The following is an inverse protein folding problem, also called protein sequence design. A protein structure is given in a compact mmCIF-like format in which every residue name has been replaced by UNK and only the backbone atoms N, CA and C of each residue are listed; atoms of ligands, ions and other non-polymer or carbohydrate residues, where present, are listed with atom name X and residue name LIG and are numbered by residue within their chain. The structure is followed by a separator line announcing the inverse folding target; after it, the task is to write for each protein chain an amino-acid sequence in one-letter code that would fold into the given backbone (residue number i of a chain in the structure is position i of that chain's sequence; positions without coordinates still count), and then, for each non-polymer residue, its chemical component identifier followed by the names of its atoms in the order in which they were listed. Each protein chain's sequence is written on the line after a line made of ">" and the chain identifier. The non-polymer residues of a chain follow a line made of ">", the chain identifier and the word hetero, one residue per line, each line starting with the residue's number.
data_IF_997336436139
#
_entry.id   IF_997336436139
#
_cell.length_a   1.000
_cell.length_b   1.000
_cell.length_c   1.000
_cell.angle_alpha   90.00
_cell.angle_beta   90.00
_cell.angle_gamma   90.00
#
_symmetry.space_group_name_H-M   'P 1'
#
loop_
_entity.id
_entity.type
_entity.pdbx_description
1 polymer ?
#
# COMPACT_ATOMS: atom_id res chain seq x y z
N UNK A 1 -0.33 21.28 21.11
CA UNK A 1 -2.16 21.84 20.28
C UNK A 1 -1.95 22.61 18.96
N UNK A 2 -1.69 21.94 17.74
CA UNK A 2 -2.10 23.00 16.87
C UNK A 2 -3.45 23.04 16.37
N UNK A 3 -4.09 24.11 16.85
CA UNK A 3 -5.41 24.42 16.39
C UNK A 3 -5.34 24.90 14.83
N UNK A 4 -5.65 23.90 13.71
CA UNK A 4 -5.78 24.29 12.49
C UNK A 4 -7.29 25.10 12.07
N UNK A 5 -6.91 26.35 11.61
CA UNK A 5 -7.66 26.78 11.15
C UNK A 5 -9.14 26.10 9.96
N UNK A 6 -10.44 26.17 10.70
CA UNK A 6 -11.45 25.64 10.35
C UNK A 6 -11.20 26.70 8.72
N UNK A 7 -11.48 26.03 7.64
CA UNK A 7 -11.78 26.20 6.72
C UNK A 7 -13.23 26.80 6.47
N UNK A 8 -13.64 27.40 5.38
CA UNK A 8 -14.37 28.04 5.47
C UNK A 8 -15.14 26.84 4.82
N UNK A 9 -16.72 26.52 5.06
CA UNK A 9 -17.40 25.34 3.71
C UNK A 9 -17.64 25.71 2.33
N UNK A 10 -16.94 24.60 1.48
CA UNK A 10 -16.92 25.60 0.24
C UNK A 10 -18.00 25.98 -0.32
N UNK A 11 -18.04 26.30 -1.30
CA UNK A 11 -19.40 26.82 -1.75
C UNK A 11 -19.90 25.97 -2.50
N UNK A 12 -21.81 25.88 -2.19
CA UNK A 12 -22.33 24.54 -2.78
C UNK A 12 -22.59 24.86 -3.99
N UNK A 13 -21.98 24.13 -4.51
CA UNK A 13 -21.96 23.63 -5.93
C UNK A 13 -23.29 22.48 -6.04
N UNK A 14 -24.23 22.91 -7.78
CA UNK A 14 -24.60 22.11 -7.80
C UNK A 14 -24.01 20.69 -9.11
N UNK A 15 -24.27 19.22 -8.31
CA UNK A 15 -23.73 18.56 -9.26
C UNK A 15 -24.29 18.36 -10.70
N UNK A 16 -23.44 17.91 -11.62
CA UNK A 16 -24.54 17.89 -13.04
C UNK A 16 -23.56 16.71 -13.56
N UNK A 17 -24.12 16.22 -14.59
CA UNK A 17 -23.59 15.29 -15.63
C UNK A 17 -22.92 13.95 -14.92
N UNK A 18 -22.00 12.88 -15.60
CA UNK A 18 -21.19 11.55 -15.60
C UNK A 18 -20.07 11.84 -16.02
N UNK A 19 -19.81 11.23 -15.10
CA UNK A 19 -17.84 10.93 -15.04
C UNK A 19 -17.72 9.55 -15.59
N UNK A 20 -17.07 9.13 -16.79
CA UNK A 20 -16.71 7.74 -17.24
C UNK A 20 -15.17 7.50 -17.04
N UNK A 21 -14.95 6.29 -15.98
CA UNK A 21 -13.71 6.30 -15.49
C UNK A 21 -13.22 5.14 -16.03
N UNK A 22 -12.43 4.24 -16.91
CA UNK A 22 -12.00 3.59 -17.07
C UNK A 22 -11.13 2.75 -16.33
N UNK A 23 -11.56 1.74 -15.83
CA UNK A 23 -10.26 0.91 -14.57
C UNK A 23 -10.03 -0.76 -15.18
N UNK A 24 -8.71 -1.17 -14.53
CA UNK A 24 -8.55 -2.35 -15.00
C UNK A 24 -9.09 -3.47 -14.68
N UNK A 25 -9.62 -3.93 -13.27
CA UNK A 25 -10.41 -4.28 -12.28
C UNK A 25 -10.79 -3.69 -11.47
N UNK A 26 -12.11 -4.54 -10.96
CA UNK A 26 -13.13 -3.81 -9.66
C UNK A 26 -13.49 -5.39 -8.52
N UNK A 27 -13.26 -5.05 -7.45
CA UNK A 27 -13.38 -6.57 -7.02
C UNK A 27 -15.04 -7.08 -6.70
N UNK A 28 -15.71 -7.76 -5.92
CA UNK A 28 -16.36 -7.99 -5.82
C UNK A 28 -17.37 -7.97 -4.64
N UNK A 29 -16.96 -8.34 -3.52
CA UNK A 29 -16.78 -7.72 -2.24
C UNK A 29 -15.95 -7.31 -1.63
N UNK A 30 -16.58 -5.56 -1.84
CA UNK A 30 -15.28 -4.67 -1.30
C UNK A 30 -15.88 -3.66 -0.24
N UNK A 31 -17.21 -3.14 -0.26
CA UNK A 31 -17.49 -2.27 1.00
C UNK A 31 -16.96 -2.42 2.28
N UNK A 32 -17.40 -4.00 2.76
CA UNK A 32 -17.42 -4.02 4.26
C UNK A 32 -15.97 -4.64 4.77
N UNK A 33 -15.32 -4.01 5.75
CA UNK A 33 -14.15 -3.73 6.66
C UNK A 33 -13.43 -5.09 6.67
N UNK A 34 -14.85 -6.51 6.72
CA UNK A 34 -14.41 -8.03 7.00
C UNK A 34 -13.54 -8.52 5.50
N UNK A 35 -13.79 -7.79 4.93
CA UNK A 35 -13.45 -8.05 3.30
C UNK A 35 -12.73 -7.70 2.27
N UNK A 36 -12.12 -6.55 2.88
CA UNK A 36 -11.10 -6.04 2.16
C UNK A 36 -9.81 -6.19 2.50
N UNK A 37 -9.48 -6.99 0.89
CA UNK A 37 -8.04 -7.62 1.37
C UNK A 37 -7.18 -6.62 0.53
N UNK A 38 -6.97 -5.93 -0.76
CA UNK A 38 -6.03 -5.28 -1.61
C UNK A 38 -6.44 -3.94 -1.87
N UNK A 39 -5.42 -2.86 -1.86
CA UNK A 39 -5.85 -1.82 -2.27
C UNK A 39 -6.70 -1.78 -3.92
N UNK A 40 -6.72 -2.96 -4.63
CA UNK A 40 -6.80 -2.82 -5.80
C UNK A 40 -8.49 -3.11 -5.60
N UNK A 41 -8.60 -3.51 -4.66
CA UNK A 41 -10.38 -4.10 -4.42
C UNK A 41 -11.10 -2.98 -3.88
N UNK A 42 -10.14 -1.54 -3.76
CA UNK A 42 -10.68 -1.18 -2.55
C UNK A 42 -11.89 0.57 -3.66
N UNK A 43 -11.70 0.75 -4.65
CA UNK A 43 -12.00 1.75 -5.35
C UNK A 43 -13.86 2.27 -4.66
N UNK A 44 -14.31 1.47 -4.52
CA UNK A 44 -15.42 1.18 -3.85
C UNK A 44 -15.48 2.14 -2.93
N UNK A 45 -14.62 1.23 -2.04
CA UNK A 45 -14.67 2.06 -0.19
C UNK A 45 -13.73 3.27 -0.04
N UNK A 46 -12.56 3.63 -1.08
CA UNK A 46 -12.20 5.00 -1.50
C UNK A 46 -12.95 5.69 -1.96
N UNK A 47 -14.09 5.23 -2.76
CA UNK A 47 -15.14 6.30 -3.36
C UNK A 47 -16.38 6.89 -2.16
N UNK A 48 -16.84 5.66 -2.05
CA UNK A 48 -17.72 5.94 -0.98
C UNK A 48 -17.74 6.32 0.37
N UNK A 49 -16.69 5.92 1.05
CA UNK A 49 -16.23 5.82 2.29
C UNK A 49 -15.05 6.85 2.65
N UNK A 50 -15.39 7.24 3.92
CA UNK A 50 -14.20 7.96 4.59
C UNK A 50 -13.17 7.34 6.15
N UNK A 51 -11.95 7.91 6.13
CA UNK A 51 -11.04 7.22 7.29
C UNK A 51 -11.13 8.20 7.84
N UNK A 52 -10.77 8.34 9.69
CA UNK A 52 -10.29 8.80 10.67
C UNK A 52 -9.55 10.25 10.43
N UNK A 53 -8.24 9.91 9.48
CA UNK A 53 -7.89 11.03 9.44
C UNK A 53 -7.46 11.12 7.67
N UNK A 54 -7.29 12.41 7.07
CA UNK A 54 -6.47 11.95 5.56
C UNK A 54 -4.69 12.52 5.66
N UNK A 55 -4.58 12.36 4.36
CA UNK A 55 -3.03 13.07 4.51
C UNK A 55 -2.74 13.67 3.69
N UNK A 56 -1.90 14.82 4.05
CA UNK A 56 -1.17 16.20 3.20
C UNK A 56 -0.57 15.43 2.09
N UNK A 57 -0.04 15.72 0.97
CA UNK A 57 1.54 16.16 0.31
C UNK A 57 2.41 15.62 0.66
N UNK A 58 2.69 15.92 2.24
CA UNK A 58 4.00 16.21 2.61
C UNK A 58 4.08 15.12 3.74
N UNK A 59 2.79 14.33 3.87
CA UNK A 59 3.08 13.06 4.53
C UNK A 59 2.05 13.47 5.98
N UNK A 60 2.10 14.21 6.08
CA UNK A 60 1.23 14.84 7.84
C UNK A 60 -0.03 14.53 7.79
N UNK A 61 -0.62 13.98 8.46
CA UNK A 61 -2.09 13.97 9.03
C UNK A 61 -2.80 15.16 9.31
N UNK A 62 -3.88 14.79 8.57
CA UNK A 62 -5.41 16.26 8.82
C UNK A 62 -6.35 15.52 8.83
N UNK A 63 -6.76 15.97 9.54
CA UNK A 63 -8.68 15.91 9.45
C UNK A 63 -9.59 15.41 9.09
N UNK A 64 -9.96 14.25 9.15
CA UNK A 64 -11.29 13.63 8.22
C UNK A 64 -12.27 13.57 8.90
N UNK A 65 -12.65 12.44 9.30
CA UNK A 65 -13.50 11.90 10.16
C UNK A 65 -13.26 12.34 11.88
N UNK A 66 -12.65 12.18 12.10
CA UNK A 66 -11.74 12.79 13.12
C UNK A 66 -11.24 14.59 13.07
N UNK A 67 -11.69 15.06 14.11
CA UNK A 67 -11.43 16.24 13.92
C UNK A 67 -10.58 16.94 14.66
N UNK A 68 -10.65 16.10 16.18
CA UNK A 68 -9.03 16.46 17.04
C UNK A 68 -8.83 15.01 17.46
N UNK A 69 -7.33 15.20 18.15
CA UNK A 69 -6.66 14.15 18.39
C UNK A 69 -5.78 14.64 19.44
N UNK A 70 -5.49 13.85 20.78
CA UNK A 70 -4.61 14.19 21.37
C UNK A 70 -3.89 12.76 21.92
N UNK A 71 -2.22 12.69 22.40
CA UNK A 71 -1.99 11.48 22.53
C UNK A 71 -1.12 11.80 24.17
N UNK A 72 -1.09 11.07 25.55
CA UNK A 72 -0.65 11.16 26.44
C UNK A 72 0.55 11.45 26.14
N UNK A 73 1.77 11.18 27.14
CA UNK A 73 3.21 11.40 27.14
C UNK A 73 3.78 10.25 27.30
N UNK A 74 2.90 9.16 27.69
CA UNK A 74 3.11 7.92 27.99
C UNK A 74 3.53 6.92 26.33
N UNK A 75 2.59 8.06 25.45
CA UNK A 75 2.55 7.10 23.85
C UNK A 75 1.22 6.30 23.73
N UNK A 76 0.96 5.79 25.33
CA UNK A 76 -0.38 4.38 25.34
C UNK A 76 -1.85 5.04 24.99
N UNK A 77 -2.00 6.06 26.14
CA UNK A 77 -3.34 6.85 25.81
C UNK A 77 -3.75 7.81 24.98
N UNK A 78 -4.39 7.39 23.92
CA UNK A 78 -5.16 8.51 22.73
C UNK A 78 -6.68 8.74 23.16
N UNK A 79 -6.73 9.81 22.86
CA UNK A 79 -8.28 10.87 22.89
C UNK A 79 -8.23 11.04 21.25
N UNK A 80 -9.70 10.55 21.07
CA UNK A 80 -9.91 11.14 19.68
C UNK A 80 -11.43 11.50 19.26
N UNK A 81 -11.46 12.74 19.05
CA UNK A 81 -13.11 13.21 18.85
C UNK A 81 -13.26 13.58 17.69
N UNK A 82 -14.60 12.66 17.18
CA UNK A 82 -15.15 12.59 15.52
C UNK A 82 -15.87 14.08 15.62
N UNK A 83 -16.31 13.80 14.37
CA UNK A 83 -17.41 15.18 13.84
C UNK A 83 -18.81 14.51 14.44
N UNK A 84 -19.75 15.50 14.42
CA UNK A 84 -20.82 15.27 14.83
C UNK A 84 -22.11 15.90 13.63
N UNK A 85 -21.90 16.09 12.27
CA UNK A 85 -22.15 16.63 11.59
C UNK A 85 -22.30 15.54 10.23
N UNK A 86 -21.92 14.49 10.32
CA UNK A 86 -21.62 13.22 9.15
C UNK A 86 -22.93 12.79 9.14
N UNK A 87 -23.38 11.83 8.57
CA UNK A 87 -24.73 11.14 8.08
C UNK A 87 -23.91 9.74 6.91
N UNK A 88 -24.62 8.64 7.34
CA UNK A 88 -24.54 8.03 6.84
C UNK A 88 -25.38 7.68 5.68
N UNK A 89 -24.96 7.42 4.41
CA UNK A 89 -25.40 7.25 3.19
C UNK A 89 -27.11 6.34 3.67
N UNK A 90 -28.08 5.87 2.51
CA UNK A 90 -29.11 5.82 3.04
C UNK A 90 -29.78 5.65 3.87
N UNK A 91 -29.77 6.75 4.73
CA UNK A 91 -30.47 7.08 5.59
C UNK A 91 -30.45 6.02 7.31
N UNK A 92 -28.91 5.64 7.38
CA UNK A 92 -28.75 5.14 8.26
C UNK A 92 -27.90 5.69 9.92
N UNK A 93 -28.36 6.89 9.56
CA UNK A 93 -28.37 8.19 10.93
C UNK A 93 -26.79 8.56 10.93
N UNK A 94 -26.45 8.76 12.18
CA UNK A 94 -25.63 9.76 12.14
C UNK A 94 -23.91 9.21 12.29
N UNK A 95 -22.65 9.17 12.10
CA UNK A 95 -22.21 8.77 12.47
C UNK A 95 -21.54 8.72 13.88
N UNK A 96 -21.24 7.78 14.83
CA UNK A 96 -20.73 7.48 16.07
C UNK A 96 -19.53 6.95 16.01
N UNK A 97 -19.09 6.97 17.63
CA UNK A 97 -18.16 6.60 17.94
C UNK A 97 -18.20 4.87 18.19
N UNK A 98 -19.41 4.51 18.35
CA UNK A 98 -19.32 3.37 17.80
C UNK A 98 -19.26 2.26 16.32
N UNK A 99 -19.42 3.09 15.62
CA UNK A 99 -19.35 2.67 14.14
C UNK A 99 -17.96 2.07 13.60
N UNK A 100 -16.55 3.47 14.31
CA UNK A 100 -15.60 3.33 14.09
C UNK A 100 -15.00 2.25 14.96
N UNK A 101 -15.71 1.96 16.09
CA UNK A 101 -15.32 0.78 16.93
C UNK A 101 -15.35 -0.50 16.05
N UNK A 102 -16.72 -0.39 15.87
CA UNK A 102 -17.02 -1.84 15.09
C UNK A 102 -15.82 -1.83 13.53
N UNK A 103 -16.22 -0.78 13.17
CA UNK A 103 -15.68 -1.02 11.79
C UNK A 103 -13.75 -1.58 11.75
N UNK A 104 -13.58 -0.95 12.92
CA UNK A 104 -11.64 -1.88 12.87
C UNK A 104 -11.80 -2.99 13.67
N UNK A 105 -12.55 -3.07 14.44
CA UNK A 105 -13.00 -4.68 15.10
C UNK A 105 -13.24 -5.79 13.45
N UNK A 106 -14.25 -5.02 12.73
CA UNK A 106 -14.46 -5.68 11.56
C UNK A 106 -12.96 -6.45 10.58
N UNK A 107 -12.28 -5.50 10.32
CA UNK A 107 -10.95 -5.19 9.84
C UNK A 107 -9.94 -6.22 10.56
N UNK A 108 -9.92 -6.35 11.87
CA UNK A 108 -9.50 -7.25 12.50
C UNK A 108 -9.43 -8.84 12.28
N UNK A 109 -11.32 -8.94 12.40
CA UNK A 109 -11.73 -10.42 12.41
C UNK A 109 -11.37 -10.71 11.22
N UNK A 110 -12.15 -9.85 10.34
CA UNK A 110 -11.81 -10.30 8.57
C UNK A 110 -10.42 -10.87 8.51
N UNK A 111 -9.08 -10.52 9.13
CA UNK A 111 -8.13 -10.71 9.13
C UNK A 111 -7.56 -10.51 7.86
N UNK A 112 -8.14 -10.30 6.95
CA UNK A 112 -7.58 -10.30 5.06
C UNK A 112 -7.11 -9.06 4.96
N UNK A 113 -6.63 -7.98 5.56
CA UNK A 113 -6.09 -6.72 5.63
C UNK A 113 -4.90 -6.96 5.96
N UNK A 114 -4.03 -6.23 5.60
CA UNK A 114 -2.40 -6.57 5.92
C UNK A 114 -2.47 -5.74 7.00
N UNK A 115 -3.39 -4.89 7.78
CA UNK A 115 -3.14 -3.58 8.70
C UNK A 115 -4.41 -4.57 10.20
N UNK A 116 -4.77 -5.58 9.67
CA UNK A 116 -5.80 -6.43 10.59
C UNK A 116 -4.94 -6.54 12.02
N UNK A 117 -3.68 -7.10 12.08
CA UNK A 117 -2.90 -7.58 13.05
C UNK A 117 -2.93 -5.94 14.09
N UNK A 118 -2.01 -4.90 13.69
CA UNK A 118 -2.38 -3.64 13.87
C UNK A 118 -3.41 -2.70 14.53
N UNK A 119 -4.49 -3.18 13.52
CA UNK A 119 -5.55 -2.62 13.68
C UNK A 119 -6.36 -3.04 14.94
N UNK A 120 -5.74 -4.57 15.46
CA UNK A 120 -6.00 -5.36 16.48
C UNK A 120 -5.10 -5.03 17.82
N UNK A 121 -4.32 -4.51 17.52
CA UNK A 121 -3.53 -4.47 18.33
C UNK A 121 -4.34 -2.75 19.25
N UNK A 122 -4.17 -2.04 18.33
CA UNK A 122 -3.88 -0.18 18.46
C UNK A 122 -5.77 -0.49 19.32
N UNK A 123 -6.67 -0.90 18.54
CA UNK A 123 -8.42 -0.75 18.49
C UNK A 123 -8.75 -1.79 18.75
N UNK A 124 -8.46 -2.83 19.51
CA UNK A 124 -9.24 -3.97 19.79
C UNK A 124 -8.31 -4.32 21.41
N UNK A 125 -7.41 -3.85 21.34
CA UNK A 125 -7.29 -4.39 22.38
C UNK A 125 -6.02 -5.92 22.85
N UNK A 126 -5.77 -6.23 21.74
CA UNK A 126 -5.26 -7.73 21.72
C UNK A 126 -3.41 -7.61 22.39
N UNK A 127 -3.05 -6.42 22.98
CA UNK A 127 -1.66 -6.45 23.75
C UNK A 127 -2.11 -5.92 25.11
N UNK A 128 -3.38 -5.64 25.84
CA UNK A 128 -3.60 -5.27 26.93
C UNK A 128 -4.35 -4.02 26.91
N UNK A 129 -4.55 -3.49 25.46
CA UNK A 129 -5.36 -2.32 25.96
C UNK A 129 -7.18 -2.38 25.96
N UNK A 130 -7.22 -1.08 25.86
CA UNK A 130 -9.09 -1.00 26.00
C UNK A 130 -9.35 0.37 25.30
N UNK A 131 -11.14 0.02 24.89
CA UNK A 131 -11.45 1.53 24.67
C UNK A 131 -12.66 1.78 25.34
N UNK A 132 -12.74 3.24 26.00
CA UNK A 132 -13.49 4.08 26.84
C UNK A 132 -14.30 4.68 25.77
N UNK A 133 -15.84 4.30 25.34
CA UNK A 133 -16.61 5.58 25.35
C UNK A 133 -16.85 6.84 25.94
N UNK A 134 -16.65 7.65 25.97
CA UNK A 134 -17.07 9.04 27.12
C UNK A 134 -18.27 9.26 26.24
N UNK A 135 -18.50 9.53 25.30
CA UNK A 135 -19.81 9.97 24.41
C UNK A 135 -19.70 9.55 22.75
N UNK A 136 -21.36 9.68 22.46
CA UNK A 136 -21.31 9.30 20.55
C UNK A 136 -20.16 10.22 19.78
N UNK A 137 -19.38 10.61 20.54
CA UNK A 137 -18.59 11.36 19.28
C UNK A 137 -17.00 11.75 20.10
N UNK A 138 -16.71 11.01 21.22
CA UNK A 138 -15.46 11.15 22.10
C UNK A 138 -15.23 9.50 22.47
N UNK A 139 -14.20 9.31 22.05
CA UNK A 139 -13.70 8.19 22.68
C UNK A 139 -12.07 7.93 22.94
N UNK A 140 -11.94 7.38 24.20
CA UNK A 140 -10.29 7.17 24.87
C UNK A 140 -9.47 5.04 24.43
N UNK A 141 -8.86 5.47 23.43
CA UNK A 141 -7.93 4.55 23.32
C UNK A 141 -7.01 4.42 24.18
N UNK A 142 -6.79 3.34 25.49
CA UNK A 142 -5.47 2.51 25.87
C UNK A 142 -5.22 1.41 24.83
N UNK A 143 -4.02 2.09 24.38
CA UNK A 143 -3.27 0.98 23.45
C UNK A 143 -2.35 -0.20 23.93
N UNK A 144 -2.08 -0.07 25.30
CA UNK A 144 -1.61 -1.15 25.91
C UNK A 144 -0.54 -1.37 26.27
N UNK A 145 -0.11 -0.54 24.80
CA UNK A 145 1.85 -0.40 24.87
C UNK A 145 1.72 1.08 24.60
N UNK A 146 2.86 1.58 24.17
CA UNK A 146 3.64 2.95 23.23
C UNK A 146 3.05 2.83 22.17
N UNK A 147 2.51 3.31 21.81
CA UNK A 147 1.96 3.54 20.23
C UNK A 147 2.51 5.17 19.98
N UNK A 148 4.01 5.12 18.87
CA UNK A 148 4.19 6.65 17.77
C UNK A 148 3.46 7.14 17.12
N UNK A 149 3.02 8.01 16.75
CA UNK A 149 1.96 8.59 15.87
C UNK A 149 1.77 8.39 14.42
N UNK A 150 3.36 8.48 13.64
CA UNK A 150 3.76 7.89 12.40
C UNK A 150 2.93 6.49 12.62
N UNK A 151 2.91 5.51 13.10
CA UNK A 151 2.49 4.33 12.80
C UNK A 151 1.26 4.04 13.36
N UNK A 152 0.50 4.59 14.25
CA UNK A 152 -0.80 5.14 14.55
C UNK A 152 -1.61 5.58 13.35
N UNK A 153 -1.28 6.26 12.78
CA UNK A 153 -1.46 7.44 11.63
C UNK A 153 -1.17 6.59 9.96
N UNK A 154 -0.79 5.69 10.01
CA UNK A 154 -0.63 4.90 9.01
C UNK A 154 -1.55 3.86 8.20
N UNK A 155 -2.31 3.40 9.72
CA UNK A 155 -3.37 2.45 9.21
C UNK A 155 -4.92 3.60 9.03
N UNK A 156 -4.93 4.74 9.74
CA UNK A 156 -6.65 5.32 9.83
C UNK A 156 -6.31 6.50 8.67
N UNK A 157 -5.53 6.47 7.39
CA UNK A 157 -5.09 7.07 6.59
C UNK A 157 -6.61 6.68 5.16
N UNK A 158 -6.85 7.70 4.86
CA UNK A 158 -8.08 7.39 3.34
C UNK A 158 -6.56 7.63 2.57
N UNK A 159 -6.55 6.76 1.40
CA UNK A 159 -5.59 6.88 0.38
C UNK A 159 -4.67 6.40 0.72
N UNK A 160 -3.53 5.56 -0.23
CA UNK A 160 -2.46 5.29 -0.76
C UNK A 160 -2.57 3.51 -0.55
N UNK A 161 -4.02 2.76 -1.07
CA UNK A 161 -4.08 1.44 -1.29
C UNK A 161 -3.97 0.59 -0.33
N UNK A 162 -4.29 1.42 1.55
CA UNK A 162 -5.10 0.71 2.67
C UNK A 162 -5.75 1.93 3.31
N UNK A 163 -6.35 1.76 2.73
CA UNK A 163 -7.79 2.44 3.57
C UNK A 163 -8.67 2.13 4.55
N UNK A 164 -8.96 2.31 5.67
CA UNK A 164 -9.84 1.66 6.33
C UNK A 164 -11.33 2.99 6.21
N UNK A 165 -11.54 2.81 5.75
CA UNK A 165 -13.00 3.49 5.74
C UNK A 165 -13.71 3.16 7.00
N UNK A 166 -14.46 3.78 7.09
CA UNK A 166 -15.94 3.50 7.83
C UNK A 166 -17.37 3.28 7.46
N UNK A 167 -17.74 2.25 7.65
CA UNK A 167 -19.15 1.51 7.78
C UNK A 167 -20.63 1.96 8.92
N UNK A 168 -21.46 1.85 8.42
CA UNK A 168 -22.12 1.79 9.46
C UNK A 168 -22.48 0.88 10.38
N UNK A 169 -22.55 0.76 11.47
CA UNK A 169 -22.71 -0.83 12.13
C UNK A 169 -24.24 -0.99 12.28
N UNK A 170 -25.23 0.13 12.18
CA UNK A 170 -26.64 -0.47 11.88
C UNK A 170 -26.92 -1.14 10.85
N UNK A 171 -26.43 -0.85 9.45
CA UNK A 171 -26.74 -1.34 8.37
C UNK A 171 -26.04 -2.74 8.70
N UNK A 172 -25.09 -3.28 8.83
CA UNK A 172 -23.85 -4.40 8.86
C UNK A 172 -24.84 -4.93 9.68
N UNK A 173 -25.23 -4.64 11.06
CA UNK A 173 -26.10 -5.89 11.80
C UNK A 173 -27.23 -5.97 11.42
N UNK A 174 -28.43 -4.86 10.70
CA UNK A 174 -29.30 -5.43 9.54
C UNK A 174 -29.37 -6.55 8.59
N UNK A 175 -28.33 -6.55 8.17
CA UNK A 175 -27.85 -6.96 6.82
C UNK A 175 -27.01 -7.97 6.53
N UNK A 176 -26.65 -7.98 7.64
CA UNK A 176 -25.30 -8.56 7.67
C UNK A 176 -24.37 -8.37 6.81
N UNK A 177 -22.07 -8.86 7.52
CA UNK A 177 -21.70 -8.21 6.54
C UNK A 177 -21.75 -8.90 5.13
N UNK A 178 -21.82 -9.89 4.83
CA UNK A 178 -22.03 -10.01 2.96
C UNK A 178 -23.14 -9.64 2.45
N UNK A 179 -24.27 -9.13 2.97
CA UNK A 179 -24.98 -8.45 1.91
C UNK A 179 -24.32 -7.12 2.38
N UNK A 180 -24.40 -6.39 2.93
CA UNK A 180 -24.07 -5.09 3.19
C UNK A 180 -22.95 -4.56 2.47
N UNK A 181 -21.76 -5.56 2.35
CA UNK A 181 -20.72 -5.56 1.68
C UNK A 181 -20.72 -5.22 0.05
N UNK A 182 -21.99 -5.36 -0.88
CA UNK A 182 -22.02 -5.16 -2.01
C UNK A 182 -22.87 -3.75 -2.10
N UNK A 183 -23.74 -3.37 -0.97
CA UNK A 183 -24.91 -2.03 -1.19
C UNK A 183 -24.13 -1.45 0.05
N UNK A 184 -23.06 -1.04 0.33
CA UNK A 184 -22.32 -1.05 1.50
C UNK A 184 -23.10 0.95 1.53
N UNK A 185 -23.35 1.20 3.03
CA UNK A 185 -23.87 2.95 3.74
C UNK A 185 -22.35 3.03 4.47
N UNK A 186 -21.98 4.31 3.59
CA UNK A 186 -20.54 4.68 4.37
C UNK A 186 -21.08 6.45 4.29
N UNK A 187 -19.88 6.65 4.54
CA UNK A 187 -20.05 8.35 4.37
C UNK A 187 -19.22 9.46 3.51
N UNK A 188 -19.27 9.38 2.68
CA UNK A 188 -18.29 9.60 1.65
C UNK A 188 -19.13 10.65 0.56
N UNK A 189 -18.40 11.27 -0.31
CA UNK A 189 -19.21 12.07 -0.98
C UNK A 189 -19.95 11.57 -2.61
N UNK A 190 -19.41 9.93 -2.70
CA UNK A 190 -19.86 9.32 -3.28
C UNK A 190 -21.14 8.18 -2.63
N UNK A 191 -22.18 7.92 -3.33
CA UNK A 191 -23.04 6.94 -3.07
C UNK A 191 -23.41 5.77 -4.09
N UNK A 192 -22.81 4.84 -3.54
CA UNK A 192 -23.43 3.67 -4.45
C UNK A 192 -24.91 3.19 -4.46
N UNK A 193 -24.82 3.18 -5.62
CA UNK A 193 -26.31 3.48 -6.49
C UNK A 193 -26.62 2.13 -7.09
N UNK A 194 -25.83 1.27 -7.98
CA UNK A 194 -25.97 0.14 -8.52
C UNK A 194 -24.87 -0.67 -8.80
N UNK A 195 -24.56 -1.48 -9.12
CA UNK A 195 -23.15 -2.17 -9.55
C UNK A 195 -23.52 -3.43 -10.49
N UNK A 196 -22.69 -4.11 -11.43
CA UNK A 196 -22.80 -5.20 -11.80
C UNK A 196 -21.29 -5.93 -12.05
N UNK A 197 -21.27 -7.14 -11.55
CA UNK A 197 -19.71 -7.53 -10.93
C UNK A 197 -18.87 -8.25 -12.09
N UNK A 198 -17.70 -7.58 -11.81
CA UNK A 198 -16.71 -7.36 -13.12
C UNK A 198 -17.16 -6.78 -14.29
N UNK A 199 -18.12 -5.39 -14.50
CA UNK A 199 -18.32 -4.78 -15.22
C UNK A 199 -18.18 -3.68 -14.87
N UNK A 200 -18.87 -2.92 -13.90
CA UNK A 200 -19.06 -1.63 -13.57
C UNK A 200 -19.38 -1.75 -12.30
N UNK A 201 -19.27 0.06 -11.57
CA UNK A 201 -19.53 0.16 -10.53
C UNK A 201 -20.17 1.71 -10.63
N UNK A 202 -21.38 2.41 -10.13
CA UNK A 202 -22.42 3.47 -10.42
C UNK A 202 -22.59 3.63 -9.20
N UNK A 203 -22.27 5.47 -8.83
CA UNK A 203 -22.21 6.41 -8.25
C UNK A 203 -22.89 7.49 -8.28
N UNK A 204 -23.82 8.47 -6.77
CA UNK A 204 -24.43 9.20 -7.52
C UNK A 204 -23.74 10.36 -6.17
N UNK A 205 -23.58 11.42 -6.37
CA UNK A 205 -22.71 12.69 -5.62
C UNK A 205 -23.95 12.72 -4.56
N UNK A 206 -22.96 12.92 -3.64
CA UNK A 206 -24.37 13.10 -2.27
C UNK A 206 -24.22 14.56 -2.45
N UNK A 207 -25.63 15.22 -2.33
CA UNK A 207 -25.55 16.57 -2.19
C UNK A 207 -25.45 17.38 -0.91
N UNK A 208 -24.60 18.57 -1.02
CA UNK A 208 -24.70 19.46 0.39
C UNK A 208 -23.72 18.07 1.59
N UNK A 209 -23.06 17.60 0.83
CA UNK A 209 -21.75 16.58 1.52
C UNK A 209 -21.11 17.99 2.56
N UNK A 210 -20.65 16.94 3.92
CA UNK A 210 -19.88 17.72 4.89
C UNK A 210 -18.51 18.73 4.57
N UNK A 211 -18.03 17.67 3.50
CA UNK A 211 -16.55 18.33 2.99
C UNK A 211 -16.00 18.91 1.68
N UNK A 212 -17.03 18.35 0.62
CA UNK A 212 -17.37 18.57 -0.64
C UNK A 212 -18.00 17.55 -1.54
N UNK A 213 -19.31 18.50 -1.99
CA UNK A 213 -20.15 18.19 -3.03
C UNK A 213 -19.02 17.78 -4.40
N UNK A 214 -19.34 16.49 -4.76
CA UNK A 214 -18.65 16.66 -6.02
C UNK A 214 -19.36 17.23 -7.37
N UNK A 215 -18.67 17.73 -8.35
CA UNK A 215 -19.06 18.11 -9.22
C UNK A 215 -20.09 17.76 -9.97
N UNK A 216 -19.83 16.29 -10.64
CA UNK A 216 -20.43 15.45 -11.43
C UNK A 216 -21.59 15.14 -10.38
N UNK A 217 -22.86 14.74 -11.07
CA UNK A 217 -23.87 14.06 -10.31
C UNK A 217 -24.07 12.47 -9.98
N UNK A 218 -22.56 12.32 -11.28
CA UNK A 218 -22.82 10.44 -11.40
C UNK A 218 -21.16 10.79 -11.81
N UNK A 219 -20.58 9.25 -11.45
CA UNK A 219 -19.22 8.44 -11.20
C UNK A 219 -19.41 7.26 -11.70
N UNK A 220 -19.24 6.54 -13.00
CA UNK A 220 -19.04 5.21 -13.45
C UNK A 220 -17.45 4.89 -13.60
N UNK A 221 -17.54 3.90 -12.50
CA UNK A 221 -16.32 2.91 -12.83
C UNK A 221 -16.56 2.05 -13.91
N UNK A 222 -15.92 1.78 -15.03
CA UNK A 222 -16.02 0.47 -15.78
C UNK A 222 -14.69 -0.33 -15.84
N UNK A 223 -15.33 -1.55 -15.81
CA UNK A 223 -14.25 -2.46 -15.82
C UNK A 223 -13.60 -3.09 -17.00
N UNK A 224 -12.55 -2.74 -17.35
CA UNK A 224 -12.15 -2.64 -18.98
C UNK A 224 -10.70 -3.51 -18.96
N UNK A 225 -10.83 -4.26 -18.92
CA UNK A 225 -9.03 -4.98 -18.61
C UNK A 225 -7.97 -4.71 -19.66
N UNK A 226 -8.55 -4.26 -20.46
CA UNK A 226 -7.79 -4.32 -22.19
C UNK A 226 -7.10 -2.82 -22.18
N UNK A 227 -5.60 -2.42 -21.78
CA UNK A 227 -5.35 -0.93 -21.77
C UNK A 227 -6.11 -0.46 -23.27
N UNK A 228 -5.86 -1.03 -24.43
CA UNK A 228 -5.97 -0.83 -25.85
C UNK A 228 -7.65 -0.35 -25.32
N UNK A 229 -8.70 -0.71 -25.36
CA UNK A 229 -9.84 -0.58 -25.29
C UNK A 229 -10.15 0.74 -24.14
N UNK A 230 -9.85 0.81 -23.28
CA UNK A 230 -9.48 1.95 -22.46
C UNK A 230 -8.91 3.28 -23.16
N UNK A 231 -7.93 3.18 -23.94
CA UNK A 231 -7.28 4.08 -24.81
C UNK A 231 -8.47 4.76 -25.54
N UNK A 232 -8.88 3.87 -26.39
CA UNK A 232 -9.62 3.99 -27.72
C UNK A 232 -11.12 4.47 -26.82
N UNK A 233 -11.80 3.94 -25.73
CA UNK A 233 -12.68 4.51 -25.20
C UNK A 233 -12.53 6.12 -24.59
N UNK A 234 -10.88 6.41 -24.24
CA UNK A 234 -10.69 7.56 -24.11
C UNK A 234 -10.43 8.74 -25.62
N UNK A 235 -10.13 8.20 -26.43
CA UNK A 235 -10.01 8.97 -27.89
C UNK A 235 -11.43 8.79 -28.36
N UNK A 236 -12.64 8.22 -28.11
CA UNK A 236 -13.68 8.32 -28.48
C UNK A 236 -14.56 9.17 -27.93
N UNK A 237 -14.06 9.55 -26.34
CA UNK A 237 -14.53 10.23 -25.75
C UNK A 237 -16.25 9.29 -24.74
N UNK A 238 -16.29 7.98 -24.88
CA UNK A 238 -16.79 6.88 -24.21
C UNK A 238 -16.30 7.24 -23.05
N UNK A 239 -14.78 7.47 -22.63
CA UNK A 239 -14.40 7.43 -21.19
C UNK A 239 -13.75 8.66 -20.95
N UNK A 240 -14.19 9.65 -19.96
CA UNK A 240 -13.92 10.81 -19.26
C UNK A 240 -12.11 10.45 -18.60
N UNK A 241 -12.14 9.79 -17.93
CA UNK A 241 -10.87 9.60 -17.75
C UNK A 241 -10.45 7.49 -17.73
N UNK A 242 -9.07 7.18 -17.55
CA UNK A 242 -9.13 6.01 -17.17
C UNK A 242 -7.43 5.46 -16.61
N UNK A 243 -7.50 4.30 -15.81
CA UNK A 243 -6.42 4.12 -15.63
C UNK A 243 -5.18 3.06 -16.63
N UNK A 244 -3.86 4.02 -16.86
CA UNK A 244 -3.53 3.94 -17.73
C UNK A 244 -1.69 3.32 -17.29
N UNK A 245 -1.25 2.86 -18.68
CA UNK A 245 -0.12 2.32 -18.26
C UNK A 245 1.17 3.12 -18.90
N UNK A 246 2.69 2.92 -18.37
CA UNK A 246 3.48 3.84 -18.59
C UNK A 246 3.47 4.12 -20.54
N UNK A 247 3.58 2.91 -20.88
CA UNK A 247 3.57 2.89 -22.44
C UNK A 247 2.87 3.10 -23.53
N UNK A 248 1.25 3.53 -22.94
CA UNK A 248 0.57 4.47 -23.32
C UNK A 248 1.00 5.80 -23.40
N UNK A 249 1.29 6.23 -22.43
CA UNK A 249 1.50 7.87 -22.52
C UNK A 249 1.83 8.61 -23.27
N UNK A 250 2.54 8.47 -24.43
CA UNK A 250 2.80 8.76 -26.00
C UNK A 250 2.04 8.58 -26.93
N UNK A 251 0.95 8.12 -26.95
CA UNK A 251 -0.09 8.18 -27.59
C UNK A 251 -1.27 8.96 -26.85
N UNK A 252 -1.45 9.03 -25.32
CA UNK A 252 -2.89 9.52 -24.96
C UNK A 252 -1.94 11.29 -24.64
N UNK A 253 -0.84 11.47 -24.91
CA UNK A 253 -0.21 13.03 -24.90
C UNK A 253 -0.90 13.38 -26.06
N UNK A 254 -0.95 12.60 -26.97
CA UNK A 254 -1.36 13.11 -28.36
C UNK A 254 -2.57 13.68 -28.73
N UNK A 255 -3.96 13.21 -27.77
CA UNK A 255 -5.28 13.57 -27.47
C UNK A 255 -5.30 15.15 -27.29
N UNK A 256 -6.07 15.66 -28.04
CA UNK A 256 -6.30 17.35 -28.05
C UNK A 256 -6.92 17.33 -26.27
N UNK A 257 -6.20 18.36 -25.41
CA UNK A 257 -7.05 18.61 -24.11
C UNK A 257 -6.47 17.33 -22.64
N UNK A 258 -5.99 16.16 -23.67
CA UNK A 258 -5.44 15.28 -22.41
C UNK A 258 -4.80 15.73 -21.41
N UNK A 259 -4.88 15.76 -20.33
CA UNK A 259 -4.24 15.99 -19.13
C UNK A 259 -3.96 14.66 -18.16
N UNK A 260 -2.27 14.55 -18.39
CA UNK A 260 -1.79 12.89 -17.46
C UNK A 260 -1.99 13.44 -15.74
N UNK A 261 -2.66 12.24 -15.31
CA UNK A 261 -2.21 12.69 -13.55
C UNK A 261 -1.96 12.07 -13.01
N UNK A 262 -0.55 11.99 -12.27
CA UNK A 262 -0.20 10.89 -11.39
C UNK A 262 0.10 11.48 -9.68
N UNK A 263 0.01 10.45 -9.21
CA UNK A 263 0.63 10.68 -7.72
C UNK A 263 1.85 10.81 -7.27
N UNK A 264 2.85 11.51 -7.31
CA UNK A 264 4.35 11.47 -6.83
C UNK A 264 3.92 10.44 -5.47
N UNK A 265 5.12 10.05 -5.48
CA UNK A 265 5.38 8.18 -4.52
C UNK A 265 4.51 7.93 -4.50
N UNK A 266 3.55 7.63 -5.31
CA UNK A 266 2.56 6.65 -4.86
C UNK A 266 2.57 5.44 -5.00
N UNK A 267 4.13 4.57 -4.88
CA UNK A 267 4.58 3.23 -4.97
C UNK A 267 5.84 3.20 -6.16
N UNK A 268 6.82 2.25 -4.91
CA UNK A 268 7.53 1.93 -5.38
C UNK A 268 8.20 -0.26 -5.81
N UNK A 269 8.70 -0.02 -7.33
CA UNK A 269 9.21 -1.04 -7.38
C UNK A 269 10.64 -1.25 -7.10
N UNK A 270 10.40 -2.80 -6.36
CA UNK A 270 11.70 -3.33 -5.71
C UNK A 270 11.84 -4.61 -5.71
N UNK A 271 13.37 -4.79 -5.18
CA UNK A 271 13.66 -6.24 -5.09
C UNK A 271 14.07 -6.62 -3.27
N UNK A 272 13.08 -7.59 -3.31
CA UNK A 272 13.06 -8.07 -1.66
C UNK A 272 13.93 -9.62 -1.88
N UNK A 273 15.36 -9.51 -1.10
CA UNK A 273 16.37 -10.40 -1.29
C UNK A 273 15.91 -11.17 -0.08
N UNK A 274 15.33 -12.92 0.11
CA UNK A 274 14.90 -13.27 1.11
C UNK A 274 16.16 -14.30 1.50
N UNK A 275 16.49 -14.57 2.61
CA UNK A 275 17.15 -15.23 3.11
C UNK A 275 17.71 -15.26 4.69
N UNK A 276 16.77 -15.70 5.35
CA UNK A 276 17.04 -15.79 7.24
C UNK A 276 18.00 -16.34 7.19
N UNK A 277 18.76 -15.25 8.14
CA UNK A 277 19.88 -15.42 9.27
C UNK A 277 19.33 -16.29 10.79
N UNK A 278 17.65 -15.74 10.83
CA UNK A 278 17.25 -16.47 11.90
C UNK A 278 17.56 -17.87 12.10
N UNK A 279 17.82 -18.45 12.95
CA UNK A 279 18.11 -19.79 13.25
C UNK A 279 16.22 -20.34 13.81
N UNK A 280 15.12 -19.22 13.77
CA UNK A 280 13.75 -19.76 14.49
C UNK A 280 13.21 -18.91 13.70
N UNK A 281 11.61 -19.35 13.53
CA UNK A 281 10.62 -18.26 13.13
C UNK A 281 9.92 -17.58 13.75
N UNK A 282 9.01 -16.70 13.90
CA UNK A 282 8.50 -15.32 14.44
C UNK A 282 8.22 -15.92 15.74
N UNK A 283 7.91 -17.07 15.75
CA UNK A 283 6.76 -17.61 17.28
C UNK A 283 7.88 -18.20 17.90
N UNK A 284 9.98 -18.28 17.22
CA UNK A 284 11.03 -18.83 18.07
C UNK A 284 10.85 -20.30 18.19
N UNK A 285 10.65 -20.72 17.36
CA UNK A 285 10.74 -22.66 16.62
C UNK A 285 11.88 -22.70 15.64
N UNK A 286 12.82 -23.70 15.94
CA UNK A 286 13.94 -23.85 15.15
C UNK A 286 13.90 -23.82 13.46
N UNK A 287 14.26 -23.44 13.20
CA UNK A 287 14.33 -23.30 11.69
C UNK A 287 14.78 -23.52 10.68
N UNK A 288 14.37 -25.00 9.98
CA UNK A 288 15.11 -26.32 9.71
C UNK A 288 15.47 -25.98 8.09
N UNK A 289 15.21 -24.58 7.79
CA UNK A 289 15.33 -24.71 6.03
C UNK A 289 15.60 -23.37 5.62
N UNK A 290 16.75 -22.68 6.28
CA UNK A 290 18.00 -22.17 5.96
C UNK A 290 18.55 -22.82 4.80
N UNK A 291 18.47 -22.06 3.14
CA UNK A 291 19.38 -22.62 2.27
C UNK A 291 20.49 -21.50 2.02
N UNK A 292 21.63 -22.32 2.93
CA UNK A 292 23.00 -21.42 2.94
C UNK A 292 23.94 -21.79 1.35
N UNK A 293 23.49 -22.44 1.08
CA UNK A 293 23.83 -22.77 -0.58
C UNK A 293 23.38 -21.08 -1.40
N UNK A 294 22.34 -20.41 -0.92
CA UNK A 294 22.28 -19.09 -1.66
C UNK A 294 23.31 -18.41 -1.65
N UNK A 295 23.92 -17.92 -2.39
CA UNK A 295 25.18 -16.94 -2.68
C UNK A 295 24.86 -15.81 -1.98
N UNK A 296 23.73 -15.02 -1.52
CA UNK A 296 23.45 -14.05 -1.04
C UNK A 296 22.86 -14.60 0.65
N UNK A 297 23.44 -15.20 1.41
CA UNK A 297 22.93 -15.93 2.25
C UNK A 297 24.18 -16.07 3.18
N UNK A 298 23.82 -15.62 4.21
CA UNK A 298 25.45 -16.05 5.64
C UNK A 298 24.24 -16.91 6.52
N UNK A 299 24.92 -18.14 6.63
CA UNK A 299 25.00 -19.14 7.80
C UNK A 299 25.53 -18.89 9.02
N UNK A 300 26.67 -18.43 8.81
CA UNK A 300 27.04 -17.42 10.06
C UNK A 300 26.43 -16.30 10.34
N UNK A 301 25.84 -16.60 11.99
CA UNK A 301 25.26 -15.27 12.35
C UNK A 301 26.79 -13.49 12.84
N UNK A 302 27.63 -14.34 12.42
CA UNK A 302 28.78 -13.50 13.23
C UNK A 302 28.56 -12.31 11.85
N UNK A 303 28.35 -10.74 12.00
CA UNK A 303 28.76 -9.67 11.01
C UNK A 303 30.14 -9.64 10.79
N UNK A 304 30.83 -10.11 11.89
CA UNK A 304 32.68 -10.20 11.51
C UNK A 304 33.27 -11.39 10.52
N UNK A 305 32.18 -12.31 10.37
CA UNK A 305 32.81 -13.48 9.44
C UNK A 305 33.05 -13.47 8.09
N UNK A 306 33.64 -14.22 7.89
CA UNK A 306 34.23 -14.28 6.09
C UNK A 306 33.05 -14.16 5.37
N UNK A 307 32.10 -15.40 6.01
CA UNK A 307 30.89 -15.60 4.96
C UNK A 307 29.71 -14.95 5.05
N UNK A 308 29.86 -14.33 5.86
CA UNK A 308 28.53 -12.49 6.08
C UNK A 308 29.12 -11.59 5.33
N UNK A 309 30.83 -11.11 4.94
CA UNK A 309 31.57 -10.30 4.06
C UNK A 309 30.88 -10.72 2.85
N UNK A 310 31.09 -12.33 2.36
CA UNK A 310 30.75 -12.77 1.09
C UNK A 310 29.42 -12.62 0.31
N UNK A 311 28.50 -12.55 1.45
CA UNK A 311 26.93 -12.45 1.39
C UNK A 311 26.63 -11.28 0.84
N UNK A 312 27.31 -10.13 1.95
CA UNK A 312 27.59 -8.75 1.43
C UNK A 312 28.12 -7.85 -0.02
N UNK A 313 29.26 -8.92 -0.14
CA UNK A 313 29.74 -8.21 -1.12
C UNK A 313 28.64 -8.83 -2.86
N UNK A 314 27.70 -10.48 -2.16
CA UNK A 314 26.74 -10.73 -3.51
C UNK A 314 25.65 -9.82 -3.85
N UNK A 315 25.24 -9.02 -2.33
CA UNK A 315 24.14 -8.56 -2.43
C UNK A 315 23.91 -7.03 -3.07
N UNK A 316 25.60 -6.60 -2.21
CA UNK A 316 26.17 -5.19 -2.95
C UNK A 316 26.14 -5.56 -4.79
N UNK A 317 27.07 -6.60 -5.02
CA UNK A 317 26.93 -6.57 -6.61
C UNK A 317 25.64 -6.28 -7.50
N UNK A 318 24.92 -7.45 -7.14
CA UNK A 318 23.29 -7.42 -7.78
C UNK A 318 22.78 -6.23 -7.09
N UNK A 319 23.44 -5.09 -6.15
CA UNK A 319 22.22 -4.21 -6.46
C UNK A 319 23.05 -3.01 -7.13
N UNK A 320 24.41 -2.65 -7.56
CA UNK A 320 25.23 -1.60 -8.16
C UNK A 320 24.85 -2.43 -9.70
N UNK A 321 24.94 -3.43 -10.16
CA UNK A 321 24.44 -3.88 -11.32
C UNK A 321 23.35 -3.44 -12.15
N UNK A 322 22.52 -2.44 -11.32
CA UNK A 322 21.22 -2.63 -11.62
C UNK A 322 21.33 -0.43 -12.46
N UNK A 323 20.75 -0.43 -13.98
CA UNK A 323 21.18 0.81 -13.63
C UNK A 323 19.15 1.25 -13.87
N UNK A 324 19.10 2.02 -12.28
CA UNK A 324 17.80 2.82 -12.25
C UNK A 324 17.15 3.33 -13.30
N UNK A 325 18.30 4.32 -13.22
CA UNK A 325 17.87 5.76 -14.49
C UNK A 325 17.51 5.06 -15.77
N UNK A 326 17.91 3.83 -16.48
CA UNK A 326 17.61 3.37 -17.64
C UNK A 326 16.25 2.34 -17.53
N UNK A 327 16.05 2.12 -16.19
CA UNK A 327 14.85 1.80 -15.85
C UNK A 327 13.52 2.99 -15.69
N UNK A 328 13.43 3.97 -15.16
CA UNK A 328 12.66 5.05 -15.17
C UNK A 328 12.62 5.74 -16.57
N UNK A 329 13.66 5.51 -17.46
CA UNK A 329 13.42 6.41 -18.66
C UNK A 329 12.88 5.79 -19.43
N UNK A 330 12.83 4.37 -19.54
CA UNK A 330 12.89 3.12 -20.93
C UNK A 330 10.99 2.69 -20.23
N UNK A 331 11.60 1.84 -19.43
CA UNK A 331 9.93 1.31 -19.00
C UNK A 331 8.81 2.05 -17.88
N UNK A 332 9.52 3.62 -17.39
CA UNK A 332 8.42 4.35 -16.53
C UNK A 332 8.23 5.79 -17.62
N UNK A 333 8.73 5.53 -18.88
CA UNK A 333 8.73 6.77 -19.69
C UNK A 333 9.37 8.18 -19.01
N UNK A 334 9.97 7.73 -18.27
CA UNK A 334 10.80 9.67 -17.18
C UNK A 334 9.94 9.59 -15.47
N UNK A 335 8.13 9.18 -15.80
CA UNK A 335 7.89 9.18 -14.87
C UNK A 335 7.96 8.35 -13.43
N UNK A 336 9.10 8.49 -12.91
CA UNK A 336 9.80 7.71 -11.37
C UNK A 336 10.83 8.38 -11.37
N UNK A 337 11.60 7.54 -10.28
CA UNK A 337 12.91 8.05 -9.66
C UNK A 337 13.98 6.96 -9.05
N UNK A 338 14.69 7.15 -9.20
CA UNK A 338 15.86 5.69 -9.06
C UNK A 338 15.64 5.50 -7.59
N UNK A 339 15.71 4.54 -6.96
CA UNK A 339 15.56 4.25 -5.06
C UNK A 339 16.62 3.54 -4.91
N UNK A 340 17.29 3.60 -3.97
CA UNK A 340 18.27 3.00 -3.17
C UNK A 340 18.04 2.07 -2.16
N UNK A 341 16.57 2.96 -1.54
CA UNK A 341 15.76 1.90 -0.28
C UNK A 341 14.74 1.36 -0.16
N UNK A 342 13.77 0.85 0.06
CA UNK A 342 12.93 0.20 -0.13
C UNK A 342 11.98 1.17 1.15
N UNK A 343 10.70 1.31 0.60
CA UNK A 343 9.84 2.03 1.50
C UNK A 343 10.28 3.76 1.64
N UNK A 344 11.26 4.20 1.54
CA UNK A 344 12.15 5.65 1.58
C UNK A 344 11.49 6.67 0.80
N UNK A 345 10.78 6.17 -0.41
CA UNK A 345 10.47 7.09 -1.69
C UNK A 345 9.83 8.38 -0.92
N UNK A 346 10.10 9.53 -1.31
CA UNK A 346 9.88 11.38 -0.87
C UNK A 346 10.87 11.55 0.60
N UNK A 347 11.33 10.21 0.97
CA UNK A 347 12.71 10.44 1.97
C UNK A 347 13.92 10.75 1.57
N UNK A 348 14.40 10.34 0.45
CA UNK A 348 15.69 10.19 -0.10
C UNK A 348 16.80 11.25 0.14
N UNK A 349 16.43 12.36 1.10
CA UNK A 349 16.82 13.38 1.27
C UNK A 349 17.76 12.74 2.78
N UNK A 350 16.98 12.07 3.44
CA UNK A 350 17.08 11.22 5.04
C UNK A 350 18.36 10.23 4.76
N UNK A 351 18.64 9.74 3.23
CA UNK A 351 19.46 8.43 3.18
C UNK A 351 20.55 8.76 3.09
N UNK A 352 21.58 8.42 3.97
CA UNK A 352 22.95 8.19 4.12
C UNK A 352 23.62 8.13 3.01
N UNK A 353 24.76 8.86 2.66
CA UNK A 353 25.70 8.52 1.82
C UNK A 353 25.96 6.77 1.06
N UNK A 354 26.23 6.58 2.16
CA UNK A 354 27.01 4.92 2.25
C UNK A 354 25.66 3.99 1.65
N UNK A 355 24.55 4.43 1.49
CA UNK A 355 22.96 3.62 0.95
C UNK A 355 23.08 3.65 -0.14
N UNK A 356 23.25 4.89 -1.23
CA UNK A 356 23.62 5.15 -2.40
C UNK A 356 24.64 4.17 -3.00
N UNK A 357 24.13 3.73 -4.32
CA UNK A 357 24.54 3.30 -5.45
C UNK A 357 24.53 3.40 -6.36
N UNK A 358 26.05 3.90 -7.33
CA UNK A 358 25.92 4.36 -8.20
C UNK A 358 25.72 3.12 -8.99
N UNK A 359 25.53 2.87 -10.54
CA UNK A 359 25.57 2.11 -11.93
C UNK A 359 26.62 1.83 -12.00
N UNK A 360 27.04 0.53 -11.59
CA UNK A 360 28.64 0.16 -11.53
C UNK A 360 28.92 -1.17 -12.40
N UNK A 361 28.34 -2.14 -13.61
CA UNK A 361 28.43 -3.36 -13.83
C UNK A 361 30.19 -4.12 -13.48
N UNK A 362 31.10 -3.14 -13.99
CA UNK A 362 31.96 -3.74 -13.75
C UNK A 362 32.94 -3.83 -12.25
N UNK A 363 32.56 -3.07 -11.21
CA UNK A 363 32.72 -3.37 -9.81
C UNK A 363 32.08 -4.95 -9.22
N UNK A 364 30.48 -4.57 -9.92
CA UNK A 364 29.47 -5.88 -9.41
C UNK A 364 30.05 -7.36 -9.66
N UNK A 365 30.86 -7.00 -11.16
CA UNK A 365 31.88 -8.25 -11.70
C UNK A 365 32.66 -8.71 -10.53
N UNK A 366 33.50 -7.63 -10.00
CA UNK A 366 34.20 -7.81 -9.03
C UNK A 366 34.37 -8.23 -7.93
N UNK A 367 33.16 -8.09 -7.12
CA UNK A 367 32.89 -8.25 -6.37
C UNK A 367 32.40 -9.57 -5.92
N UNK A 368 31.29 -10.46 -7.10
CA UNK A 368 31.44 -11.72 -7.56
C UNK A 368 32.59 -12.24 -7.20
N UNK A 369 33.26 -11.94 -7.83
CA UNK A 369 34.44 -12.59 -8.09
C UNK A 369 35.43 -12.87 -6.76
N UNK A 370 35.63 -11.72 -6.22
CA UNK A 370 36.08 -11.61 -4.71
C UNK A 370 34.81 -12.62 -3.70
N UNK A 371 34.08 -13.00 -4.23
CA UNK A 371 32.77 -13.29 -3.10
C UNK A 371 33.13 -14.73 -3.21
N UNK A 372 33.82 -15.14 -4.11
CA UNK A 372 34.22 -16.35 -4.93
C UNK A 372 33.06 -17.08 -5.88
N UNK A 373 32.19 -16.17 -6.33
CA UNK A 373 31.55 -16.38 -7.67
C UNK A 373 32.33 -15.66 -8.84
N UNK A 374 33.28 -16.08 -9.55
CA UNK A 374 33.95 -15.07 -10.57
C UNK A 374 33.04 -15.74 -12.01
N UNK A 375 31.97 -16.73 -12.10
CA UNK A 375 31.39 -17.47 -13.14
C UNK A 375 29.99 -16.86 -13.22
N UNK A 376 29.25 -15.97 -11.82
CA UNK A 376 28.44 -16.71 -10.94
C UNK A 376 27.66 -17.08 -10.67
N UNK A 377 26.26 -17.36 -10.68
CA UNK A 377 24.79 -18.26 -9.74
C UNK A 377 23.76 -18.75 -10.53
N UNK A 378 23.67 -19.40 -10.24
CA UNK A 378 22.35 -19.20 -10.49
C UNK A 378 21.25 -19.05 -9.44
N UNK A 379 19.80 -18.09 -10.07
CA UNK A 379 19.00 -17.84 -9.05
C UNK A 379 17.65 -17.86 -9.77
N UNK A 380 16.68 -17.80 -8.86
CA UNK A 380 15.38 -17.74 -9.16
C UNK A 380 14.93 -16.40 -8.95
N UNK A 381 14.72 -15.22 -9.83
CA UNK A 381 13.95 -14.07 -9.74
C UNK A 381 12.07 -14.27 -9.71
N UNK A 382 11.81 -14.18 -8.93
CA UNK A 382 10.15 -14.36 -8.73
C UNK A 382 9.64 -12.60 -8.43
N UNK A 383 9.48 -12.26 -9.85
CA UNK A 383 7.85 -10.99 -9.92
C UNK A 383 6.80 -11.91 -9.38
N UNK A 384 6.47 -10.66 -8.07
CA UNK A 384 5.28 -11.33 -7.76
C UNK A 384 3.91 -10.01 -7.39
N UNK A 385 3.43 -10.00 -8.59
CA UNK A 385 2.76 -8.90 -9.85
C UNK A 385 1.66 -8.32 -8.96
N UNK A 386 1.35 -7.62 -8.72
CA UNK A 386 0.39 -6.66 -7.68
C UNK A 386 -0.35 -6.05 -8.72
N UNK A 387 0.22 -5.99 -10.22
CA UNK A 387 -0.35 -5.04 -11.29
C UNK A 387 -0.54 -3.80 -11.43
N UNK A 388 0.96 -2.88 -10.34
CA UNK A 388 1.29 -1.71 -10.51
C UNK A 388 1.48 -1.90 -12.09
N UNK A 389 1.73 -0.37 -12.41
CA UNK A 389 1.85 -0.52 -14.34
C UNK A 389 3.75 -0.59 -14.00
N UNK A 390 4.03 -1.08 -15.15
CA UNK A 390 5.90 -1.40 -15.34
C UNK A 390 6.21 -2.41 -14.46
N UNK A 391 5.62 -2.59 -13.58
CA UNK A 391 6.30 -4.27 -12.43
C UNK A 391 6.52 -5.21 -13.15
N UNK A 392 6.01 -5.47 -13.74
CA UNK A 392 6.62 -7.16 -14.86
C UNK A 392 8.15 -6.52 -15.45
N UNK A 393 7.47 -5.64 -16.05
CA UNK A 393 8.79 -5.08 -17.58
C UNK A 393 9.80 -4.42 -16.34
N UNK A 394 10.24 -3.89 -15.52
CA UNK A 394 11.18 -3.51 -14.63
C UNK A 394 11.73 -4.55 -13.82
N UNK A 395 11.19 -5.64 -13.57
CA UNK A 395 11.37 -7.00 -12.68
C UNK A 395 12.16 -7.84 -13.84
N UNK A 396 11.83 -7.77 -15.10
CA UNK A 396 12.47 -8.24 -15.87
C UNK A 396 13.77 -7.70 -16.44
N UNK A 397 13.98 -6.38 -16.69
CA UNK A 397 14.98 -5.43 -16.55
C UNK A 397 15.84 -5.75 -15.75
N UNK A 398 15.79 -5.88 -14.69
CA UNK A 398 16.26 -6.49 -13.44
C UNK A 398 17.10 -7.68 -13.47
N UNK A 399 16.25 -8.66 -13.88
CA UNK A 399 17.07 -9.95 -14.74
C UNK A 399 17.96 -10.27 -15.85
N UNK A 400 17.87 -8.93 -16.67
CA UNK A 400 18.82 -8.89 -17.90
C UNK A 400 20.36 -8.12 -17.36
N UNK A 401 20.11 -7.30 -16.22
CA UNK A 401 21.29 -6.44 -15.50
C UNK A 401 22.20 -7.63 -14.65
N UNK A 402 21.42 -8.73 -14.16
CA UNK A 402 22.24 -9.68 -13.58
C UNK A 402 22.58 -10.60 -14.32
N UNK A 403 22.12 -11.04 -15.92
CA UNK A 403 22.64 -11.69 -16.50
C UNK A 403 24.13 -11.49 -17.07
N UNK A 404 24.05 -10.12 -17.12
CA UNK A 404 25.37 -8.98 -17.81
C UNK A 404 26.25 -9.23 -16.98
N UNK A 405 26.51 -9.33 -15.77
CA UNK A 405 27.09 -9.83 -14.47
C UNK A 405 27.68 -11.31 -14.41
N UNK A 406 26.87 -11.97 -14.91
CA UNK A 406 27.15 -13.73 -15.34
C UNK A 406 26.14 -14.40 -13.69
N UNK A 407 25.27 -13.54 -13.74
CA UNK A 407 23.97 -14.41 -12.98
C UNK A 407 23.17 -15.03 -13.67
N UNK A 408 23.13 -16.42 -13.92
CA UNK A 408 22.24 -17.08 -14.54
C UNK A 408 20.66 -17.09 -13.99
N UNK A 409 19.55 -16.15 -14.35
CA UNK A 409 18.36 -16.00 -13.65
C UNK A 409 17.16 -16.88 -14.32
N UNK A 410 16.68 -17.81 -13.84
CA UNK A 410 15.26 -18.13 -14.12
C UNK A 410 14.16 -17.26 -13.36
N UNK A 411 13.01 -16.45 -14.56
CA UNK A 411 12.11 -15.77 -13.98
C UNK A 411 10.94 -17.11 -14.02
N UNK A 412 10.36 -16.76 -12.63
CA UNK A 412 9.06 -17.25 -12.21
C UNK A 412 8.15 -16.30 -11.86
N UNK A 413 7.20 -15.66 -12.56
CA UNK A 413 6.13 -15.30 -12.47
C UNK A 413 4.88 -15.66 -11.41
N UNK A 414 4.79 -15.02 -10.66
CA UNK A 414 3.65 -15.76 -9.55
C UNK A 414 2.58 -14.81 -8.85
N UNK A 415 1.42 -14.89 -9.07
CA UNK A 415 0.36 -13.70 -8.34
C UNK A 415 0.84 -13.47 -6.45
N UNK A 416 1.15 -12.18 -6.45
CA UNK A 416 1.19 -12.04 -5.14
C UNK A 416 0.62 -12.90 -4.21
N UNK A 417 -0.89 -13.23 -4.01
CA UNK A 417 -1.32 -14.10 -2.65
C UNK A 417 -1.47 -15.48 -3.34
N UNK A 418 -0.27 -15.95 -3.97
CA UNK A 418 -0.11 -17.34 -3.89
C UNK A 418 1.42 -17.32 -3.10
N UNK A 419 2.16 -16.26 -3.49
CA UNK A 419 3.46 -16.26 -2.46
C UNK A 419 3.16 -15.99 -1.11
N UNK A 420 2.37 -14.77 -0.81
CA UNK A 420 2.37 -14.44 0.17
C UNK A 420 2.27 -15.26 1.59
N UNK A 421 1.78 -16.16 1.63
CA UNK A 421 1.36 -16.87 3.19
C UNK A 421 3.00 -17.43 2.94
N UNK A 422 3.93 -18.10 2.84
CA UNK A 422 5.47 -18.04 3.13
C UNK A 422 5.98 -17.15 2.71
N UNK A 423 5.60 -16.11 2.63
CA UNK A 423 6.84 -15.09 3.21
C UNK A 423 6.35 -14.09 4.53
N UNK A 424 5.60 -14.40 4.85
CA UNK A 424 4.60 -14.09 6.10
C UNK A 424 4.79 -15.16 7.17
N UNK A 425 5.20 -16.82 6.56
CA UNK A 425 5.43 -18.02 7.71
C UNK A 425 7.25 -17.76 7.45
N UNK A 426 8.02 -16.95 6.90
CA UNK A 426 9.58 -16.68 6.60
C UNK A 426 9.80 -18.16 6.19
N UNK A 427 8.93 -18.53 5.36
CA UNK A 427 9.33 -20.24 4.69
C UNK A 427 9.85 -19.54 2.88
N UNK A 428 10.00 -18.51 2.36
CA UNK A 428 10.48 -18.34 1.31
C UNK A 428 11.91 -17.74 1.04
N UNK A 429 12.71 -18.31 1.13
CA UNK A 429 14.08 -17.92 0.90
C UNK A 429 14.99 -17.66 -0.66
N UNK A 430 14.09 -17.15 -1.31
CA UNK A 430 14.58 -16.54 -3.00
C UNK A 430 14.34 -14.77 -3.16
N UNK A 431 14.36 -14.66 -4.23
CA UNK A 431 14.76 -13.16 -4.36
C UNK A 431 12.80 -12.77 -5.47
N UNK A 432 12.11 -11.99 -4.59
CA UNK A 432 10.62 -11.32 -5.33
C UNK A 432 10.96 -9.79 -5.19
N UNK A 433 10.49 -9.74 -6.54
CA UNK A 433 10.33 -8.51 -7.39
C UNK A 433 8.65 -8.21 -7.62
N UNK A 434 8.43 -7.04 -6.90
CA UNK A 434 7.41 -6.82 -7.17
C UNK A 434 6.96 -5.09 -6.06
N UNK A 435 5.91 -4.37 -6.62
CA UNK A 435 5.63 -3.07 -5.83
C UNK A 435 5.28 -3.01 -4.13
N UNK A 436 5.32 -1.87 -3.97
CA UNK A 436 4.64 -1.81 -2.49
C UNK A 436 4.57 -0.34 -2.54
N UNK A 437 2.98 -0.13 -1.81
CA UNK A 437 2.49 1.64 -1.51
C UNK A 437 3.47 2.16 -0.68
N UNK A 438 3.67 3.62 -1.02
CA UNK A 438 4.53 4.99 -0.26
C UNK A 438 3.41 4.35 1.04
N UNK A 439 4.87 4.78 2.17
CA UNK A 439 4.49 4.98 3.50
C UNK A 439 4.79 6.22 3.88
N UNK A 440 3.90 6.76 5.07
CA UNK A 440 4.04 7.89 5.56
C UNK A 440 5.60 8.63 6.02
N UNK A 441 6.31 7.36 6.94
CA UNK A 441 7.32 7.96 7.61
C UNK A 441 8.56 6.63 7.32
N UNK A 442 9.90 6.69 6.89
CA UNK A 442 10.44 5.49 6.45
C UNK A 442 10.64 4.63 7.66
N UNK A 443 10.52 5.01 8.63
CA UNK A 443 10.80 4.21 10.16
C UNK A 443 9.56 3.32 10.01
N UNK A 444 8.38 3.38 9.08
CA UNK A 444 7.79 2.29 9.06
C UNK A 444 8.27 1.11 8.07
N UNK A 445 8.89 1.62 7.02
CA UNK A 445 9.33 1.18 6.03
C UNK A 445 10.28 0.02 6.82
N UNK A 446 11.13 0.83 7.54
CA UNK A 446 12.42 0.21 8.38
C UNK A 446 11.70 -0.83 9.64
N UNK A 447 10.49 -0.94 9.99
CA UNK A 447 10.07 -2.17 10.50
C UNK A 447 10.17 -3.56 10.01
N UNK A 448 10.04 -3.39 8.49
CA UNK A 448 10.24 -4.54 8.05
C UNK A 448 11.82 -5.25 7.36
N UNK A 449 12.32 -4.71 8.71
CA UNK A 449 13.58 -4.74 8.06
C UNK A 449 14.72 -5.54 10.13
N UNK A 450 13.45 -5.51 11.32
CA UNK A 450 13.77 -6.34 12.31
C UNK A 450 13.03 -7.70 12.42
N UNK A 451 13.64 -8.00 13.25
CA UNK A 451 13.63 -9.60 13.75
C UNK A 451 11.99 -10.12 14.02
N UNK A 452 11.24 -8.84 14.58
CA UNK A 452 10.07 -9.35 15.24
C UNK A 452 8.83 -8.74 13.96
N UNK A 453 9.31 -8.30 12.45
CA UNK A 453 8.49 -7.96 11.90
C UNK A 453 8.29 -9.51 10.97
N UNK A 454 6.32 -9.13 10.61
CA UNK A 454 6.04 -10.06 9.92
C UNK A 454 6.59 -10.14 8.73
N UNK A 455 7.40 -9.47 7.87
CA UNK A 455 7.84 -9.10 6.55
C UNK A 455 9.31 -9.35 6.81
N UNK A 456 9.98 -9.99 7.61
CA UNK A 456 11.97 -9.71 7.78
C UNK A 456 12.37 -10.33 6.44
N UNK A 457 12.63 -9.08 5.82
CA UNK A 457 13.44 -9.35 4.84
C UNK A 457 14.89 -9.84 4.69
N UNK A 458 15.27 -10.81 5.57
CA UNK A 458 16.93 -11.11 5.98
C UNK A 458 17.14 -10.07 6.02
N UNK A 459 17.52 -8.94 6.40
CA UNK A 459 18.47 -8.15 6.40
C UNK A 459 18.44 -7.20 7.23
N UNK A 460 19.46 -8.23 8.41
CA UNK A 460 20.20 -7.41 9.55
C UNK A 460 21.47 -7.80 8.65
N UNK A 461 21.63 -7.02 7.82
CA UNK A 461 23.00 -6.70 7.17
C UNK A 461 23.03 -5.53 6.70
#
# INVERSE_FOLDING_TARGET
>A
AAVMATKAAPAKVKATGTINYGVKETGIFEGHPRFISSPRYQYMATTAGESMVTIQPDFSPAPSLAIEWSIADDFVTWTWKIRDDVEFHKGYGNLTVHDILYSYKEYHEGALNARAGIIGDYWVGNVGGSQTVVDDYTVIVDTGEPWVPARAFEFMRHLGGLSTSIVSKKQSEELGAEDASVDISMTGPWKIEDHASGEYWKFSAVEDHWRQTPHFAELVLWTIPEEAARVAGFQTGQLDTFQMAFDTIPTVEKVDGAVIVGWPNAGQAGLNIYGQTYGTDKEGNPYDKLDCNNAWVSCDEDPDSDEWAKAVKVKRAMAISIDRQEIVDTILSGYGAPQVMRDWMGHEGLALPRWKFDYDPDAAKALLAEAGYPDGFDITLTPAIRGAPGETEACEAVAQYWEEIGISVKIQNVPYATIRPSLITRQYQGVTCHTVGARLNPIIGASNYVKKSTFSYGTEH
#
